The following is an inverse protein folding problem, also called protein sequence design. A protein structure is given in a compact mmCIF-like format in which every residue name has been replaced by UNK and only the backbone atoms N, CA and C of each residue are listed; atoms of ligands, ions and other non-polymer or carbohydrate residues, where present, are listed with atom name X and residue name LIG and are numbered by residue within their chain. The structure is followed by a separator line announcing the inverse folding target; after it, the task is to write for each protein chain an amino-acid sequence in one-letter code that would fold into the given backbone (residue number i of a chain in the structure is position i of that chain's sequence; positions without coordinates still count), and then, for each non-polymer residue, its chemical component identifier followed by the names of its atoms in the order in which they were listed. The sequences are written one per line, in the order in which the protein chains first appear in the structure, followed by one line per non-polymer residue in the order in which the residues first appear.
data_IF_406582146681
#
_entry.id   IF_406582146681
#
_cell.length_a   1.000
_cell.length_b   1.000
_cell.length_c   1.000
_cell.angle_alpha   90.00
_cell.angle_beta   90.00
_cell.angle_gamma   90.00
#
_symmetry.space_group_name_H-M   'P 1'
#
loop_
_entity.id
_entity.type
_entity.pdbx_description
1 polymer ?
#
# COMPACT_ATOMS: atom_id res chain seq x y z
N UNK A 1 17.50 -11.98 17.37
CA UNK A 1 17.05 -13.11 16.17
C UNK A 1 15.24 -12.27 16.29
N UNK A 2 15.38 -11.65 15.06
CA UNK A 2 14.12 -11.19 14.45
C UNK A 2 12.77 -12.32 14.61
N UNK A 3 11.99 -12.29 15.40
CA UNK A 3 10.92 -13.64 14.90
C UNK A 3 10.06 -12.30 14.44
N UNK A 4 10.59 -12.84 13.04
CA UNK A 4 9.21 -12.46 11.74
C UNK A 4 8.53 -13.55 12.15
N UNK A 5 7.31 -13.53 12.67
CA UNK A 5 6.37 -14.83 12.78
C UNK A 5 5.65 -14.60 12.13
N UNK A 6 4.28 -15.61 11.63
CA UNK A 6 3.19 -15.27 10.83
C UNK A 6 2.27 -14.31 11.00
N UNK A 7 2.66 -14.55 12.34
CA UNK A 7 1.34 -13.36 12.98
C UNK A 7 1.85 -11.49 12.98
N UNK A 8 2.61 -11.71 13.10
CA UNK A 8 3.47 -10.24 12.75
C UNK A 8 3.62 -10.11 11.48
N UNK A 9 3.65 -10.53 10.33
CA UNK A 9 3.54 -10.78 8.71
C UNK A 9 2.36 -9.67 8.46
N UNK A 10 1.27 -11.22 8.91
CA UNK A 10 -0.13 -10.84 8.82
C UNK A 10 -0.67 -9.49 9.50
N UNK A 11 -0.10 -8.98 10.52
CA UNK A 11 -0.69 -7.77 11.01
C UNK A 11 0.16 -6.68 10.42
N UNK A 12 1.41 -6.55 9.67
CA UNK A 12 1.88 -5.37 8.83
C UNK A 12 1.09 -5.67 7.51
N UNK A 13 0.90 -6.42 7.12
CA UNK A 13 0.20 -6.91 5.62
C UNK A 13 -1.29 -5.58 5.97
N UNK A 14 -1.98 -6.16 7.39
CA UNK A 14 -3.10 -5.05 7.38
C UNK A 14 -2.69 -3.55 7.76
N UNK A 15 -1.74 -3.26 8.62
CA UNK A 15 -1.55 -1.71 8.72
C UNK A 15 -1.31 -1.40 7.40
N UNK A 16 -0.42 -1.64 6.47
CA UNK A 16 0.17 -1.28 5.07
C UNK A 16 -1.38 -1.15 4.27
N UNK A 17 -2.26 -2.35 4.30
CA UNK A 17 -3.21 -2.09 3.89
C UNK A 17 -4.36 -0.67 3.53
N UNK A 18 -4.19 -0.52 5.38
CA UNK A 18 -4.93 0.55 5.90
C UNK A 18 -4.04 2.39 5.42
N UNK A 19 -2.75 2.09 5.61
CA UNK A 19 -1.81 2.98 4.63
C UNK A 19 -2.43 3.63 3.36
N UNK A 20 -2.12 1.81 2.22
CA UNK A 20 -2.67 2.15 1.11
C UNK A 20 -3.86 3.09 1.12
N UNK A 21 -5.16 2.51 1.54
CA UNK A 21 -6.19 3.61 1.72
C UNK A 21 -6.10 4.35 2.20
N UNK A 22 -5.72 4.85 3.11
CA UNK A 22 -5.67 6.26 3.47
C UNK A 22 -4.80 7.29 2.13
N UNK A 23 -4.08 6.46 1.65
CA UNK A 23 -3.10 7.17 0.21
C UNK A 23 -4.01 7.46 -0.83
N UNK A 24 -4.95 6.40 -1.16
CA UNK A 24 -6.02 6.66 -2.32
C UNK A 24 -6.75 7.64 -1.55
N UNK A 25 -7.33 7.47 -0.24
CA UNK A 25 -8.49 8.65 -0.52
C UNK A 25 -7.57 9.96 -0.31
N UNK A 26 -6.44 10.06 0.12
CA UNK A 26 -5.79 12.05 -0.24
C UNK A 26 -5.49 12.14 -1.38
N UNK A 27 -4.99 10.95 -2.69
CA UNK A 27 -5.16 11.34 -4.02
C UNK A 27 -5.93 12.00 -4.44
N UNK A 28 -7.00 10.99 -3.92
CA UNK A 28 -9.02 11.40 -4.81
C UNK A 28 -9.22 12.83 -4.34
N UNK A 29 -9.05 13.24 -2.69
CA UNK A 29 -9.07 14.38 -2.43
C UNK A 29 -8.34 15.63 -2.87
N UNK A 30 -7.29 15.43 -3.55
CA UNK A 30 -6.02 15.85 -3.96
C UNK A 30 -6.75 16.55 -5.31
N UNK A 31 -7.37 15.58 -6.10
CA UNK A 31 -7.43 15.28 -7.48
C UNK A 31 -9.18 16.11 -7.72
N UNK A 32 -10.11 15.76 -6.83
CA UNK A 32 -10.98 16.77 -6.61
C UNK A 32 -10.86 18.54 -6.40
N UNK A 33 -9.95 18.20 -5.25
CA UNK A 33 -9.57 19.75 -5.06
C UNK A 33 -8.91 20.89 -5.83
N UNK A 34 -8.46 19.86 -6.96
CA UNK A 34 -7.52 20.75 -7.95
C UNK A 34 -8.83 20.82 -9.31
N UNK A 35 -9.52 19.98 -9.42
CA UNK A 35 -10.38 20.00 -10.80
C UNK A 35 -11.74 20.82 -9.89
N UNK A 36 -11.82 21.13 -8.88
CA UNK A 36 -13.01 22.44 -7.93
C UNK A 36 -12.05 23.56 -8.35
N UNK A 37 -10.87 23.85 -8.25
CA UNK A 37 -10.26 25.13 -8.87
C UNK A 37 -10.35 25.19 -10.24
N UNK A 38 -10.89 24.88 -11.31
CA UNK A 38 -10.84 24.90 -12.83
C UNK A 38 -12.00 25.86 -12.79
N UNK A 39 -11.64 26.98 -13.23
CA UNK A 39 -12.35 27.86 -13.78
C UNK A 39 -12.70 29.72 -12.20
N UNK A 40 -12.27 29.21 -11.25
CA UNK A 40 -11.73 29.49 -10.04
C UNK A 40 -10.50 30.18 -10.22
N UNK A 41 -9.63 29.93 -10.40
CA UNK A 41 -7.94 30.84 -10.54
C UNK A 41 -8.05 30.80 -12.36
N UNK A 42 -7.61 31.98 -12.73
CA UNK A 42 -7.26 31.91 -14.29
C UNK A 42 -5.37 32.24 -14.39
N UNK A 43 -5.31 32.29 -15.28
CA UNK A 43 -3.82 32.33 -16.13
C UNK A 43 -2.92 31.20 -15.26
N UNK A 44 -1.49 31.33 -14.87
CA UNK A 44 -0.73 30.86 -14.70
C UNK A 44 -0.57 29.88 -13.56
N UNK A 45 -1.64 30.30 -12.78
CA UNK A 45 -1.83 29.70 -11.27
C UNK A 45 -2.56 28.05 -11.50
N UNK A 46 -3.55 28.39 -12.71
CA UNK A 46 -4.17 27.12 -12.68
C UNK A 46 -3.41 26.05 -13.22
N UNK A 47 -2.29 26.74 -14.40
CA UNK A 47 -1.67 25.87 -15.24
C UNK A 47 -0.74 24.82 -14.55
N UNK A 48 -0.07 25.40 -13.25
CA UNK A 48 1.14 25.32 -12.32
C UNK A 48 0.21 24.01 -11.85
N UNK A 49 -1.33 24.19 -11.12
CA UNK A 49 -1.66 23.14 -10.11
C UNK A 49 -1.95 21.83 -11.56
N UNK A 50 -2.40 22.17 -12.53
CA UNK A 50 -2.40 21.28 -13.18
C UNK A 50 -1.41 20.68 -13.74
N UNK A 51 -0.44 21.03 -14.13
CA UNK A 51 0.89 20.67 -13.95
C UNK A 51 1.19 19.97 -12.96
N UNK A 52 1.28 19.99 -11.63
CA UNK A 52 1.84 19.49 -10.36
C UNK A 52 0.86 18.19 -9.84
N UNK A 53 -0.26 18.18 -10.36
CA UNK A 53 -1.94 17.47 -10.34
C UNK A 53 -0.56 16.14 -10.39
N UNK A 54 -0.39 16.43 -12.48
CA UNK A 54 -0.20 15.17 -12.80
C UNK A 54 1.41 14.93 -11.94
N UNK A 55 2.29 14.88 -11.51
CA UNK A 55 3.67 15.00 -11.08
C UNK A 55 3.08 13.90 -9.70
N UNK A 56 1.90 14.82 -8.86
CA UNK A 56 2.18 14.07 -7.34
C UNK A 56 1.25 12.57 -7.79
N UNK A 57 0.10 12.67 -8.99
CA UNK A 57 -0.53 11.23 -8.92
C UNK A 57 0.26 10.04 -9.65
N UNK A 58 1.54 10.64 -10.50
CA UNK A 58 2.63 9.57 -10.95
C UNK A 58 3.08 9.35 -9.99
N UNK A 59 3.59 9.97 -8.67
CA UNK A 59 4.13 9.51 -7.55
C UNK A 59 3.51 8.74 -6.80
N UNK A 60 1.83 8.82 -6.41
CA UNK A 60 1.30 8.25 -5.30
C UNK A 60 1.05 6.97 -6.02
N UNK A 61 0.63 6.67 -6.76
CA UNK A 61 0.60 5.78 -8.00
C UNK A 61 1.61 4.60 -7.71
N UNK A 62 2.60 4.94 -7.96
CA UNK A 62 3.79 4.08 -7.77
C UNK A 62 4.53 3.76 -6.62
N UNK A 63 3.93 4.36 -5.60
CA UNK A 63 3.71 4.33 -4.43
C UNK A 63 2.74 3.50 -3.83
N UNK A 64 1.26 3.46 -4.15
CA UNK A 64 0.99 2.10 -4.24
C UNK A 64 0.79 0.83 -4.86
N UNK A 65 0.98 0.88 -5.93
CA UNK A 65 1.89 -0.39 -6.62
C UNK A 65 3.14 -1.02 -6.13
N UNK A 66 3.84 0.06 -5.60
CA UNK A 66 5.09 -0.75 -4.36
C UNK A 66 4.10 -1.35 -2.74
N UNK A 67 3.54 -0.83 -2.25
CA UNK A 67 3.32 -1.50 -1.39
C UNK A 67 1.81 -2.69 -1.57
N UNK A 68 1.32 -2.63 -2.95
CA UNK A 68 0.61 -3.61 -3.14
C UNK A 68 1.27 -4.61 -3.21
N UNK A 69 2.28 -4.49 -4.02
CA UNK A 69 3.42 -6.01 -3.93
C UNK A 69 3.84 -6.06 -3.30
N UNK A 70 4.00 -5.34 -2.00
CA UNK A 70 5.31 -5.82 -1.03
C UNK A 70 3.86 -6.28 -0.20
N UNK A 71 2.77 -6.04 -0.17
CA UNK A 71 1.55 -6.70 0.61
C UNK A 71 1.74 -8.55 0.11
N UNK A 72 1.55 -8.21 -1.43
CA UNK A 72 1.67 -9.96 -1.95
C UNK A 72 2.29 -10.71 -1.09
N UNK A 73 3.64 -9.92 -1.48
CA UNK A 73 5.00 -10.77 -1.09
C UNK A 73 5.19 -11.37 0.34
N UNK A 74 4.70 -10.58 1.08
CA UNK A 74 4.64 -10.69 2.83
C UNK A 74 3.94 -11.50 2.41
N UNK A 75 2.33 -11.86 2.30
CA UNK A 75 1.51 -12.63 2.73
C UNK A 75 1.61 -14.24 1.99
N UNK A 76 2.23 -14.29 0.61
CA UNK A 76 2.77 -15.55 0.35
C UNK A 76 4.12 -15.89 1.29
N UNK A 77 4.50 -15.24 1.43
CA UNK A 77 5.94 -15.55 2.68
C UNK A 77 5.33 -16.08 3.81
N UNK A 78 4.12 -15.43 4.42
CA UNK A 78 3.68 -15.91 5.77
C UNK A 78 2.44 -17.44 5.49
N UNK A 79 1.92 -17.70 4.32
CA UNK A 79 1.10 -18.97 3.87
C UNK A 79 2.54 -19.94 3.83
N UNK A 80 3.66 -19.79 3.01
CA UNK A 80 5.01 -20.79 3.30
C UNK A 80 5.15 -20.88 4.64
N UNK A 81 5.14 -19.91 5.33
CA UNK A 81 5.60 -20.49 6.55
C UNK A 81 4.78 -21.14 7.56
N UNK A 82 3.43 -20.74 7.20
CA UNK A 82 2.51 -21.37 8.08
C UNK A 82 2.61 -22.88 7.75
N UNK A 83 2.47 -23.38 6.38
CA UNK A 83 2.73 -24.50 5.76
C UNK A 83 4.03 -25.28 6.30
N UNK A 84 5.00 -24.96 6.50
CA UNK A 84 6.55 -25.07 6.98
C UNK A 84 6.21 -25.81 8.28
N UNK A 85 5.51 -24.75 9.40
CA UNK A 85 5.75 -24.80 10.27
C UNK A 85 4.68 -26.14 11.12
N UNK A 86 3.32 -26.12 10.41
CA UNK A 86 2.32 -27.36 10.11
C UNK A 86 3.17 -28.56 9.81
N UNK A 87 3.66 -28.65 8.67
CA UNK A 87 4.52 -29.94 8.69
C UNK A 87 5.60 -30.31 9.21
N UNK A 88 6.41 -29.52 10.00
CA UNK A 88 7.16 -29.96 11.38
C UNK A 88 6.39 -30.35 12.45
N UNK A 89 5.37 -29.90 12.67
CA UNK A 89 4.73 -30.03 13.86
C UNK A 89 4.09 -31.65 13.45
N UNK A 90 3.39 -31.89 12.60
CA UNK A 90 2.52 -33.13 11.89
C UNK A 90 4.25 -34.25 12.12
N UNK A 91 4.95 -33.71 11.43
CA UNK A 91 6.40 -34.90 11.91
C UNK A 91 6.63 -35.09 13.04
N UNK A 92 6.29 -34.04 14.41
CA UNK A 92 6.88 -34.08 15.58
C UNK A 92 6.09 -35.05 16.17
N UNK A 93 4.69 -35.18 16.03
CA UNK A 93 4.15 -35.76 16.50
C UNK A 93 3.65 -37.32 16.21
N UNK A 94 4.17 -37.61 14.85
CA UNK A 94 4.22 -38.79 14.21
C UNK A 94 5.54 -39.42 14.95
N UNK A 95 6.52 -39.55 15.90
CA UNK A 95 7.68 -39.73 16.10
C UNK A 95 7.19 -40.05 17.57
#
# INVERSE_FOLDING_TARGET
MYEFDVVSMEHYCDEMRQVVSVMRDNLQNLENLVMGIHGSWQGEAEQIYEAKIIYVRYRYIMLLDFFERYIEVLEKSADICAENEESIRLKLINV
#
